data_IF_818177987476
#
_entry.id   IF_818177987476
#
_cell.length_a   1.000
_cell.length_b   1.000
_cell.length_c   1.000
_cell.angle_alpha   90.00
_cell.angle_beta   90.00
_cell.angle_gamma   90.00
#
_symmetry.space_group_name_H-M   'P 1'
#
loop_
_entity.id
_entity.type
_entity.pdbx_description
1 polymer ?
#
# COMPACT_ATOMS: atom_id res chain seq x y z
N UNK A 1 -1.87 -68.09 -25.60
CA UNK A 1 -1.58 -67.01 -26.49
C UNK A 1 -1.20 -65.96 -25.00
N UNK A 2 -0.11 -65.78 -24.24
CA UNK A 2 0.07 -65.33 -23.27
C UNK A 2 0.09 -63.46 -23.57
N UNK A 3 -1.22 -62.76 -22.48
CA UNK A 3 -0.39 -61.38 -22.50
C UNK A 3 0.62 -61.03 -21.75
N UNK A 4 1.02 -59.91 -22.65
CA UNK A 4 1.97 -59.01 -22.38
C UNK A 4 2.34 -58.73 -20.86
N UNK A 5 2.71 -58.63 -19.91
CA UNK A 5 2.74 -58.22 -18.43
C UNK A 5 3.76 -57.03 -19.08
N UNK A 6 2.71 -55.85 -19.07
CA UNK A 6 3.72 -54.46 -19.02
C UNK A 6 4.41 -54.43 -17.86
N UNK A 7 6.12 -53.95 -17.83
CA UNK A 7 6.85 -53.50 -16.42
C UNK A 7 6.26 -52.83 -16.19
N UNK A 8 5.76 -53.06 -14.60
CA UNK A 8 5.49 -51.77 -13.18
C UNK A 8 6.56 -51.10 -13.25
N UNK A 9 7.73 -51.65 -13.85
CA UNK A 9 9.26 -50.09 -13.38
C UNK A 9 9.33 -48.86 -14.24
N UNK A 10 8.68 -48.96 -15.18
CA UNK A 10 9.10 -47.98 -16.13
C UNK A 10 7.70 -46.82 -15.97
N UNK A 11 6.85 -46.54 -15.20
CA UNK A 11 5.53 -46.06 -14.30
C UNK A 11 6.04 -45.48 -13.39
N UNK A 12 6.64 -46.23 -12.50
CA UNK A 12 7.01 -45.63 -10.75
C UNK A 12 8.37 -44.67 -11.07
N UNK A 13 9.16 -45.21 -11.89
CA UNK A 13 10.47 -44.29 -12.96
C UNK A 13 9.93 -42.74 -12.71
N UNK A 14 8.74 -42.40 -13.76
CA UNK A 14 8.44 -41.14 -14.39
C UNK A 14 7.51 -40.64 -13.50
N UNK A 15 7.24 -41.00 -12.03
CA UNK A 15 6.35 -40.18 -11.25
C UNK A 15 7.17 -40.01 -9.57
N UNK A 16 8.33 -40.35 -10.11
CA UNK A 16 9.60 -39.46 -9.09
C UNK A 16 10.20 -38.29 -9.41
N UNK A 17 10.23 -38.46 -11.33
CA UNK A 17 10.53 -37.45 -11.88
C UNK A 17 9.91 -35.59 -11.87
N UNK A 18 8.47 -35.92 -11.07
CA UNK A 18 7.75 -34.63 -11.35
C UNK A 18 7.84 -33.91 -10.19
N UNK A 19 8.62 -34.37 -9.11
CA UNK A 19 9.13 -33.69 -8.27
C UNK A 19 9.83 -33.18 -7.80
N UNK A 20 9.95 -32.10 -9.12
CA UNK A 20 11.79 -31.00 -9.25
C UNK A 20 11.63 -30.20 -7.89
N UNK A 21 12.55 -29.50 -7.05
CA UNK A 21 12.47 -29.22 -5.83
C UNK A 21 12.15 -27.62 -7.04
N UNK A 22 11.07 -27.26 -5.55
CA UNK A 22 10.85 -25.80 -6.26
C UNK A 22 11.95 -24.71 -5.38
N UNK A 23 13.01 -24.62 -6.05
CA UNK A 23 14.08 -23.73 -5.81
C UNK A 23 13.64 -22.46 -4.90
N UNK A 24 13.72 -22.75 -3.56
CA UNK A 24 13.40 -21.25 -2.85
C UNK A 24 14.56 -20.30 -3.02
N UNK A 25 14.44 -19.35 -3.96
CA UNK A 25 15.46 -18.18 -4.18
C UNK A 25 15.14 -17.08 -3.27
N UNK A 26 15.75 -17.12 -1.66
CA UNK A 26 15.98 -16.20 -0.92
C UNK A 26 17.11 -15.33 -1.43
N UNK A 27 16.53 -13.99 -1.74
CA UNK A 27 17.86 -13.28 -1.89
C UNK A 27 17.91 -12.53 -0.73
N UNK A 28 19.40 -11.74 -0.55
CA UNK A 28 19.20 -11.05 0.82
C UNK A 28 18.47 -9.71 0.90
N UNK A 29 17.95 -10.06 2.26
CA UNK A 29 17.28 -8.32 2.71
C UNK A 29 17.88 -7.79 2.47
N UNK A 30 17.80 -6.69 0.64
CA UNK A 30 18.14 -5.51 1.49
C UNK A 30 17.24 -4.68 1.98
N UNK A 31 17.74 -3.60 2.73
CA UNK A 31 16.53 -2.84 3.59
C UNK A 31 16.62 -1.58 2.54
N UNK A 32 16.13 -1.73 1.62
CA UNK A 32 15.31 -0.62 0.38
C UNK A 32 14.18 0.23 0.98
N UNK A 33 14.54 1.52 1.24
CA UNK A 33 13.27 2.24 1.71
C UNK A 33 12.29 1.86 0.82
N UNK A 34 10.64 1.60 1.12
CA UNK A 34 9.35 1.14 1.25
C UNK A 34 8.30 2.29 1.34
N UNK A 35 8.09 3.17 2.12
CA UNK A 35 7.62 3.70 2.89
C UNK A 35 6.55 4.38 1.92
N UNK A 36 5.98 4.58 1.61
CA UNK A 36 4.55 6.11 0.59
C UNK A 36 5.26 5.70 -1.04
N UNK A 37 6.16 4.75 -1.41
CA UNK A 37 6.36 4.62 -2.65
C UNK A 37 5.71 3.69 -3.43
N UNK A 38 5.16 4.15 -4.74
CA UNK A 38 4.66 2.71 -5.27
C UNK A 38 5.61 2.10 -6.65
N UNK A 39 6.05 0.79 -6.54
CA UNK A 39 7.11 0.23 -7.42
C UNK A 39 6.18 0.39 -8.91
N UNK A 40 7.44 1.41 -9.50
CA UNK A 40 7.60 1.33 -11.49
C UNK A 40 6.84 -0.35 -11.85
N UNK A 41 5.71 -0.30 -12.65
CA UNK A 41 5.73 -1.05 -13.42
C UNK A 41 5.71 -0.93 -15.03
N UNK A 42 5.20 -1.58 -16.08
CA UNK A 42 5.19 -1.41 -17.41
C UNK A 42 4.74 0.29 -17.55
N UNK A 43 4.06 1.14 -16.48
CA UNK A 43 3.51 2.17 -17.35
C UNK A 43 1.92 2.36 -17.53
N UNK A 44 1.08 0.83 -16.82
CA UNK A 44 -0.19 1.17 -17.43
C UNK A 44 -1.28 1.39 -16.00
N UNK A 45 -0.33 1.71 -15.03
CA UNK A 45 -0.89 1.68 -13.72
C UNK A 45 -1.25 3.84 -13.34
N UNK A 46 -2.44 3.85 -13.19
CA UNK A 46 -2.85 5.48 -13.43
C UNK A 46 -2.53 5.97 -11.88
N UNK A 47 -1.64 6.79 -11.48
CA UNK A 47 -1.28 7.48 -10.29
C UNK A 47 -2.07 8.84 -10.28
N UNK A 48 -2.26 9.25 -8.69
CA UNK A 48 -2.66 10.54 -8.39
C UNK A 48 -1.34 11.52 -8.44
N UNK A 49 -1.61 12.70 -8.13
CA UNK A 49 -0.13 13.78 -8.49
C UNK A 49 0.25 12.93 -6.48
N UNK A 50 -0.58 12.95 -5.72
CA UNK A 50 -0.18 12.94 -4.60
C UNK A 50 0.83 11.52 -4.03
N UNK A 51 0.22 10.09 -4.53
CA UNK A 51 0.79 9.03 -5.20
C UNK A 51 2.06 8.92 -5.14
N UNK A 52 2.29 9.36 -6.59
CA UNK A 52 3.34 9.23 -7.52
C UNK A 52 4.86 10.28 -6.84
N UNK A 53 4.67 11.35 -5.75
CA UNK A 53 5.44 11.64 -4.89
C UNK A 53 5.82 11.16 -3.47
N UNK A 54 6.94 10.57 -3.36
CA UNK A 54 7.67 10.25 -2.49
C UNK A 54 8.41 11.29 -1.45
N UNK A 55 7.93 10.36 0.29
CA UNK A 55 7.82 11.73 1.20
C UNK A 55 8.60 12.50 1.27
N UNK A 56 9.73 12.04 1.22
CA UNK A 56 11.21 13.69 1.00
C UNK A 56 10.50 14.96 0.28
N UNK A 57 9.55 14.57 -0.95
CA UNK A 57 9.13 15.86 -1.28
C UNK A 57 8.14 16.48 -0.71
N UNK A 58 7.62 15.55 0.26
CA UNK A 58 6.76 16.79 1.27
C UNK A 58 7.64 17.85 1.79
N UNK A 59 7.05 19.44 1.79
CA UNK A 59 7.34 20.64 1.65
C UNK A 59 7.94 21.08 0.41
N UNK A 60 7.94 20.27 -0.56
CA UNK A 60 8.98 20.66 -2.09
C UNK A 60 7.98 20.54 -2.84
N UNK A 61 7.06 19.15 -3.23
CA UNK A 61 6.18 19.12 -4.33
C UNK A 61 5.05 18.97 -3.79
N UNK A 62 5.06 18.35 -2.62
CA UNK A 62 3.48 17.62 -1.75
C UNK A 62 3.56 18.61 -0.55
N UNK A 63 2.36 19.25 -0.68
CA UNK A 63 1.70 19.59 0.70
C UNK A 63 1.15 18.59 1.74
N UNK A 64 0.86 19.44 3.03
CA UNK A 64 0.11 18.47 4.27
C UNK A 64 -1.55 18.40 3.87
N UNK A 65 -1.65 17.07 4.11
CA UNK A 65 -3.29 16.78 3.70
C UNK A 65 -4.13 17.05 5.21
N UNK A 66 -3.27 17.40 6.11
CA UNK A 66 -3.87 18.21 7.37
C UNK A 66 -3.14 19.05 8.03
N UNK A 67 -3.92 20.34 8.14
CA UNK A 67 -3.62 21.61 8.78
C UNK A 67 -4.06 21.44 10.13
N UNK A 68 -3.31 22.19 10.94
CA UNK A 68 -3.92 22.25 12.50
C UNK A 68 -2.65 22.56 13.00
N UNK A 69 -2.51 23.52 14.22
CA UNK A 69 -1.58 24.15 15.39
C UNK A 69 -0.95 23.12 15.93
N UNK A 70 -1.79 21.97 16.83
CA UNK A 70 -0.93 21.22 17.58
C UNK A 70 0.41 20.85 17.51
N UNK A 71 0.69 20.88 16.13
CA UNK A 71 2.23 19.95 15.67
C UNK A 71 2.90 21.47 15.52
N UNK A 72 3.19 22.71 16.69
CA UNK A 72 3.74 24.06 16.76
C UNK A 72 4.47 23.53 18.09
N UNK A 73 5.75 24.27 17.76
CA UNK A 73 6.46 24.27 18.48
C UNK A 73 5.47 24.36 20.03
N UNK A 74 5.61 24.05 21.62
CA UNK A 74 5.27 25.05 22.44
C UNK A 74 3.20 24.69 22.33
N UNK A 75 2.71 23.82 21.79
CA UNK A 75 1.40 23.45 21.53
C UNK A 75 0.94 22.32 22.01
N UNK A 76 -0.12 21.97 22.37
CA UNK A 76 -0.84 20.86 22.62
C UNK A 76 -1.87 20.29 22.17
N UNK A 77 -2.22 18.90 22.58
CA UNK A 77 -2.98 18.10 21.63
C UNK A 77 -3.10 17.47 20.39
N UNK A 78 -1.57 17.60 20.24
CA UNK A 78 -1.00 16.46 18.77
C UNK A 78 -1.62 14.93 18.62
N UNK A 79 -1.69 14.62 19.96
CA UNK A 79 -2.29 13.16 20.20
C UNK A 79 -3.88 12.92 19.33
N UNK A 80 -4.69 13.96 19.84
CA UNK A 80 -6.31 13.85 19.73
C UNK A 80 -6.27 14.37 18.41
N UNK A 81 -6.02 15.27 17.88
CA UNK A 81 -5.96 15.45 16.82
C UNK A 81 -5.72 14.98 15.59
N UNK A 82 -4.72 14.30 15.59
CA UNK A 82 -4.09 12.72 14.83
C UNK A 82 -5.57 11.88 14.88
N UNK A 83 -6.15 11.53 15.87
CA UNK A 83 -7.04 10.24 16.30
C UNK A 83 -8.69 10.91 15.31
N UNK A 84 -8.99 11.97 15.62
CA UNK A 84 -9.96 12.71 15.08
C UNK A 84 -9.84 13.02 13.19
N UNK A 85 -8.32 12.83 13.13
CA UNK A 85 -8.26 13.05 11.68
C UNK A 85 -8.20 11.46 10.96
N UNK A 86 -8.13 10.58 11.40
CA UNK A 86 -7.77 8.91 11.14
C UNK A 86 -9.23 8.78 11.17
N UNK A 87 -9.85 9.37 11.92
CA UNK A 87 -11.80 9.10 12.30
C UNK A 87 -12.35 9.67 11.30
N UNK A 88 -12.06 10.82 10.80
CA UNK A 88 -12.79 11.64 9.49
C UNK A 88 -12.32 10.38 8.25
N UNK A 89 -11.14 10.42 8.20
CA UNK A 89 -11.01 9.74 7.18
C UNK A 89 -11.11 8.23 6.56
N UNK A 90 -11.31 7.83 7.73
CA UNK A 90 -12.29 6.06 7.75
C UNK A 90 -13.35 6.60 7.45
N UNK A 91 -14.35 7.55 8.11
CA UNK A 91 -15.67 7.77 8.64
C UNK A 91 -16.18 8.29 6.52
N UNK A 92 -15.51 9.06 6.19
CA UNK A 92 -15.75 9.61 4.90
C UNK A 92 -15.71 8.24 3.46
N UNK A 93 -14.68 7.90 3.89
CA UNK A 93 -14.52 6.81 2.65
C UNK A 93 -15.21 5.44 2.53
N UNK A 94 -15.44 5.18 4.11
CA UNK A 94 -17.10 4.17 4.83
C UNK A 94 -18.03 4.76 4.10
N UNK A 95 -18.70 6.13 4.41
CA UNK A 95 -19.96 6.73 3.70
C UNK A 95 -19.84 6.83 2.57
N UNK A 96 -18.72 7.29 1.53
CA UNK A 96 -18.84 7.77 0.35
C UNK A 96 -17.84 6.32 -0.39
N UNK A 97 -18.40 5.36 -0.79
CA UNK A 97 -18.20 4.20 -1.18
C UNK A 97 -17.59 4.56 -3.16
N UNK A 98 -16.36 4.57 -3.13
CA UNK A 98 -15.94 4.73 -4.11
C UNK A 98 -16.09 6.02 -5.33
N UNK A 99 -17.15 7.02 -4.25
CA UNK A 99 -16.90 8.46 -4.61
C UNK A 99 -15.93 9.26 -4.61
N UNK A 100 -14.81 9.41 -3.68
CA UNK A 100 -13.58 9.75 -3.59
C UNK A 100 -11.99 8.86 -4.19
N UNK A 101 -12.17 9.90 -5.73
CA UNK A 101 -11.31 9.55 -6.46
C UNK A 101 -9.28 10.18 -5.80
N UNK A 102 -9.59 11.13 -4.58
CA UNK A 102 -8.36 11.10 -3.99
C UNK A 102 -8.42 11.36 -2.91
N UNK A 103 -7.11 12.03 -1.87
CA UNK A 103 -6.89 11.53 -0.71
C UNK A 103 -8.11 12.90 -0.15
N UNK A 104 -7.97 12.80 0.92
CA UNK A 104 -8.97 13.93 2.04
C UNK A 104 -7.95 15.14 2.17
N UNK A 105 -8.45 16.22 2.13
CA UNK A 105 -7.58 16.87 2.80
C UNK A 105 -8.57 17.76 3.59
N UNK A 106 -7.91 17.91 5.24
CA UNK A 106 -8.42 18.39 6.31
C UNK A 106 -7.67 19.64 6.82
N UNK A 107 -8.40 20.46 7.28
CA UNK A 107 -8.43 22.28 7.35
C UNK A 107 -8.77 22.34 8.74
N UNK A 108 -8.27 23.04 9.56
CA UNK A 108 -8.89 23.56 11.19
C UNK A 108 -8.58 24.92 11.26
N UNK A 109 -9.31 25.38 11.40
CA UNK A 109 -9.32 27.19 12.02
C UNK A 109 -9.91 27.66 13.01
N UNK A 110 -9.82 27.35 14.14
CA UNK A 110 -10.24 27.69 15.54
C UNK A 110 -11.54 25.77 15.92
N UNK A 111 -12.38 26.85 15.90
CA UNK A 111 -13.65 25.58 16.45
C UNK A 111 -14.07 25.05 15.02
N UNK A 112 -13.80 25.42 13.78
CA UNK A 112 -14.33 24.90 12.82
C UNK A 112 -13.18 24.31 11.84
N UNK A 113 -14.28 23.43 11.12
CA UNK A 113 -13.05 22.40 10.28
C UNK A 113 -13.75 22.25 8.94
N UNK A 114 -12.90 21.89 7.78
CA UNK A 114 -13.09 21.78 6.53
C UNK A 114 -12.76 20.62 5.70
N UNK A 115 -13.62 19.86 5.42
CA UNK A 115 -12.55 18.44 4.30
C UNK A 115 -12.58 18.64 3.13
N UNK A 116 -11.95 18.79 2.46
CA UNK A 116 -12.19 18.72 0.56
C UNK A 116 -11.67 17.63 0.23
N UNK A 117 -12.68 16.91 -0.83
CA UNK A 117 -11.54 15.82 -1.73
C UNK A 117 -10.39 17.11 -3.04
N UNK A 118 -9.33 16.42 -2.90
CA UNK A 118 -8.34 16.74 -3.19
C UNK A 118 -8.50 17.04 -4.96
#
# INVERSE_FOLDING_TARGET
MASSLKSWSSVMLNALAWVGPRGFHSTAVCCKNRAARIRVGKGDKPLTYERALHPHHIAHRKGWLSQHTSNLDGESGAADRIVEDVFIRRFMYGTFINCLTNELVIKRRGTYWWCAPS
#
